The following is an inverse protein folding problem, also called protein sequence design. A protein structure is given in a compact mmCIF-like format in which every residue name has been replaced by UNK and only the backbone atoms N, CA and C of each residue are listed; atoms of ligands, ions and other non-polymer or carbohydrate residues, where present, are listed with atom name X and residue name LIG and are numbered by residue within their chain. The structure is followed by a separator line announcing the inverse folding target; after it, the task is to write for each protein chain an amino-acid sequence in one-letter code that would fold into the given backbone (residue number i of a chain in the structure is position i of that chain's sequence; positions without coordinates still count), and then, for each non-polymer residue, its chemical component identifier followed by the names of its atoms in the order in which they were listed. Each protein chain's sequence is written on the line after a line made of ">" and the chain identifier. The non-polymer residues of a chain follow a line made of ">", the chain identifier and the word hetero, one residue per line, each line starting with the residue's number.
data_IF_830542208742
#
_entry.id   IF_830542208742
#
_cell.length_a   1.000
_cell.length_b   1.000
_cell.length_c   1.000
_cell.angle_alpha   90.00
_cell.angle_beta   90.00
_cell.angle_gamma   90.00
#
_symmetry.space_group_name_H-M   'P 1'
#
loop_
_entity.id
_entity.type
_entity.pdbx_description
1 polymer ?
#
# COMPACT_ATOMS: atom_id res chain seq x y z
N UNK A 1 -2.44 -12.44 21.56
CA UNK A 1 -3.13 -11.36 21.96
C UNK A 1 -1.65 -11.36 22.60
N UNK A 2 -0.66 -10.44 21.90
CA UNK A 2 0.65 -10.09 22.64
C UNK A 2 0.37 -8.29 22.28
N UNK A 3 0.03 -7.44 23.97
CA UNK A 3 0.08 -5.95 23.40
C UNK A 3 1.30 -5.76 23.89
N UNK A 4 1.97 -5.05 22.52
CA UNK A 4 2.83 -4.03 22.88
C UNK A 4 2.38 -2.57 22.57
N UNK A 5 2.11 -1.50 23.57
CA UNK A 5 1.84 -0.39 23.34
C UNK A 5 1.86 0.76 21.89
N UNK A 6 0.47 0.46 21.45
CA UNK A 6 0.69 1.07 20.41
C UNK A 6 1.03 2.57 20.26
N UNK A 7 1.01 3.22 20.81
CA UNK A 7 2.48 4.26 21.03
C UNK A 7 3.93 4.25 20.15
N UNK A 8 4.52 2.93 20.89
CA UNK A 8 5.44 2.69 21.03
C UNK A 8 5.50 1.86 19.57
N UNK A 9 4.52 1.06 18.74
CA UNK A 9 4.59 0.68 17.58
C UNK A 9 4.56 1.99 17.18
N UNK A 10 3.62 3.01 16.58
CA UNK A 10 3.56 4.42 16.05
C UNK A 10 5.04 5.10 16.24
N UNK A 11 5.54 5.64 17.05
CA UNK A 11 6.60 6.16 17.47
C UNK A 11 8.33 5.45 16.74
N UNK A 12 8.05 4.19 16.61
CA UNK A 12 9.37 3.45 16.15
C UNK A 12 8.90 3.40 14.83
N UNK A 13 8.09 3.25 14.41
CA UNK A 13 7.58 3.81 12.50
C UNK A 13 7.79 4.95 12.46
N UNK A 14 7.34 6.24 13.40
CA UNK A 14 7.76 6.73 12.24
C UNK A 14 9.37 7.32 12.78
N UNK A 15 10.10 6.87 13.53
CA UNK A 15 11.65 6.71 13.71
C UNK A 15 12.05 6.53 12.40
N UNK A 16 11.60 5.40 11.75
CA UNK A 16 12.38 4.48 11.07
C UNK A 16 11.62 5.02 9.32
N UNK A 17 10.87 5.68 9.06
CA UNK A 17 10.17 6.53 8.10
C UNK A 17 11.20 7.88 8.09
N UNK A 18 11.50 8.89 8.86
CA UNK A 18 12.24 9.75 9.03
C UNK A 18 13.93 9.03 8.76
N UNK A 19 14.22 7.44 8.91
CA UNK A 19 15.67 6.90 8.34
C UNK A 19 15.62 7.20 7.00
N UNK A 20 13.87 6.60 6.83
CA UNK A 20 14.06 6.13 5.35
C UNK A 20 13.41 6.96 4.32
N UNK A 21 13.73 8.58 4.74
CA UNK A 21 13.06 9.31 4.09
C UNK A 21 11.22 9.58 3.46
N UNK A 22 10.70 8.69 3.92
CA UNK A 22 10.02 8.38 3.84
C UNK A 22 8.54 8.87 4.60
N UNK A 23 7.49 9.98 4.00
CA UNK A 23 6.44 10.41 4.84
C UNK A 23 4.86 9.57 4.66
N UNK A 24 4.82 8.94 6.19
CA UNK A 24 3.22 8.05 6.10
C UNK A 24 2.41 9.33 6.44
N UNK A 25 1.51 9.49 5.58
CA UNK A 25 -0.17 10.30 5.20
C UNK A 25 -0.72 9.00 5.38
N UNK A 26 -2.02 9.45 6.34
CA UNK A 26 -3.04 8.69 6.52
C UNK A 26 -4.26 9.45 4.90
N UNK A 27 -4.65 8.45 4.24
CA UNK A 27 -5.74 8.82 3.19
C UNK A 27 -6.87 8.77 3.49
N UNK A 28 -7.23 10.21 3.32
CA UNK A 28 -8.64 10.87 3.60
C UNK A 28 -9.63 10.01 3.00
N UNK A 29 -10.60 10.29 3.96
CA UNK A 29 -11.86 9.13 3.80
C UNK A 29 -12.12 7.84 4.10
N UNK A 30 -10.38 7.28 4.63
CA UNK A 30 -9.85 6.01 4.22
C UNK A 30 -11.47 5.10 4.27
N UNK A 31 -11.49 4.05 3.27
CA UNK A 31 -12.62 3.01 3.31
C UNK A 31 -12.06 1.65 3.29
N UNK A 32 -13.04 0.67 3.36
CA UNK A 32 -12.68 -1.08 2.83
C UNK A 32 -12.27 -0.90 1.48
N UNK A 33 -11.55 -1.95 1.23
CA UNK A 33 -11.53 -1.98 -0.34
C UNK A 33 -12.15 -2.85 -0.70
N UNK A 34 -13.43 -3.67 -0.77
CA UNK A 34 -14.30 -4.29 -0.82
C UNK A 34 -13.67 -5.91 -0.77
N UNK A 35 -12.66 -6.23 -0.31
CA UNK A 35 -12.07 -7.24 -1.29
C UNK A 35 -12.96 -8.47 -0.84
N UNK A 36 -14.09 -8.85 0.21
CA UNK A 36 -15.24 -9.85 0.04
C UNK A 36 -16.08 -9.55 -1.15
N UNK A 37 -16.48 -8.63 -1.47
CA UNK A 37 -17.02 -8.06 -2.64
C UNK A 37 -16.61 -8.62 -3.99
N UNK A 38 -15.50 -8.78 -3.95
CA UNK A 38 -14.61 -8.84 -4.93
C UNK A 38 -15.37 -9.55 -6.56
N UNK A 39 -15.65 -10.96 -5.82
CA UNK A 39 -16.25 -11.81 -6.80
C UNK A 39 -18.04 -11.69 -6.64
N UNK A 40 -18.34 -11.00 -5.63
CA UNK A 40 -19.51 -11.37 -5.85
C UNK A 40 -20.59 -9.92 -6.28
N UNK A 41 -19.62 -8.84 -5.91
CA UNK A 41 -20.12 -7.86 -6.24
C UNK A 41 -19.04 -6.76 -6.90
N UNK A 42 -18.42 -7.24 -7.89
CA UNK A 42 -17.26 -7.08 -8.65
C UNK A 42 -17.34 -5.37 -8.89
N UNK A 43 -18.07 -4.36 -9.36
CA UNK A 43 -18.47 -3.37 -9.63
C UNK A 43 -18.36 -2.55 -8.54
N UNK A 44 -18.99 -2.73 -7.51
CA UNK A 44 -18.89 -2.45 -5.78
C UNK A 44 -17.74 -2.11 -5.23
N UNK A 45 -16.88 -3.28 -5.70
CA UNK A 45 -15.35 -3.50 -4.50
C UNK A 45 -14.43 -2.42 -5.65
N UNK A 46 -15.02 -2.49 -6.67
CA UNK A 46 -13.83 -1.46 -7.44
C UNK A 46 -14.22 -0.32 -7.60
N UNK A 47 -15.24 0.33 -7.59
CA UNK A 47 -15.80 1.63 -6.60
C UNK A 47 -14.95 2.15 -6.10
N UNK A 48 -15.04 1.15 -4.52
CA UNK A 48 -14.71 0.76 -3.47
C UNK A 48 -13.08 1.63 -3.56
N UNK A 49 -12.07 0.48 -4.41
CA UNK A 49 -10.64 0.42 -4.76
C UNK A 49 -10.42 2.12 -5.47
N UNK A 50 -11.34 2.55 -6.56
CA UNK A 50 -11.11 3.50 -7.05
C UNK A 50 -10.76 4.49 -6.23
N UNK A 51 -11.76 4.99 -5.24
CA UNK A 51 -11.85 6.30 -3.86
C UNK A 51 -10.30 6.07 -3.52
N UNK A 52 -9.83 5.11 -3.05
CA UNK A 52 -8.81 4.86 -2.20
C UNK A 52 -7.52 5.44 -3.09
N UNK A 53 -7.37 4.69 -4.18
CA UNK A 53 -6.28 5.15 -5.54
C UNK A 53 -6.72 6.77 -5.64
N UNK A 54 -7.71 6.72 -6.08
CA UNK A 54 -7.85 8.50 -6.50
C UNK A 54 -7.77 9.26 -5.01
N UNK A 55 -8.02 9.14 -4.05
CA UNK A 55 -7.76 10.12 -3.24
C UNK A 55 -6.05 9.60 -2.34
N UNK A 56 -5.42 8.43 -2.53
CA UNK A 56 -4.12 8.77 -2.52
C UNK A 56 -2.96 9.73 -3.86
N UNK A 57 -3.63 9.46 -5.25
CA UNK A 57 -3.08 9.98 -6.15
C UNK A 57 -3.21 11.41 -6.31
N UNK A 58 -4.31 12.15 -5.90
CA UNK A 58 -4.99 13.61 -5.67
C UNK A 58 -4.37 14.28 -4.55
N UNK A 59 -3.82 13.31 -3.62
CA UNK A 59 -2.37 13.94 -2.36
C UNK A 59 -1.13 13.78 -2.81
N UNK A 60 -1.01 13.09 -3.95
CA UNK A 60 0.59 13.50 -4.48
C UNK A 60 0.98 12.06 -3.47
N UNK A 61 0.49 10.80 -3.20
CA UNK A 61 0.81 9.83 -2.49
C UNK A 61 2.26 8.92 -3.55
N UNK A 62 3.25 8.59 -3.14
CA UNK A 62 4.10 7.92 -4.02
C UNK A 62 3.78 6.40 -4.05
N UNK A 63 3.25 6.50 -3.56
CA UNK A 63 2.43 4.51 -3.20
C UNK A 63 1.61 4.50 -1.94
N UNK A 64 1.15 3.28 -1.89
CA UNK A 64 -0.10 3.13 -0.60
C UNK A 64 0.50 2.16 0.01
N UNK A 65 0.48 2.30 1.51
CA UNK A 65 0.83 1.22 2.94
C UNK A 65 -0.29 0.68 2.90
N UNK A 66 -0.50 -0.89 2.94
CA UNK A 66 -1.63 -1.78 3.45
C UNK A 66 -1.54 -2.02 5.00
N UNK A 67 -2.25 -2.26 5.99
CA UNK A 67 -2.21 -2.83 6.75
C UNK A 67 -2.64 -4.63 6.60
N UNK A 68 -3.11 -4.97 5.86
CA UNK A 68 -4.21 -6.20 5.39
C UNK A 68 -3.73 -6.75 4.10
N UNK A 69 -3.27 -8.13 3.66
CA UNK A 69 -2.43 -8.37 2.20
C UNK A 69 -4.00 -8.91 1.83
N UNK A 70 -4.99 -8.61 1.76
CA UNK A 70 -6.07 -8.64 0.88
C UNK A 70 -6.32 -7.24 0.79
N UNK A 71 -6.25 -6.34 0.87
CA UNK A 71 -5.98 -5.06 1.24
C UNK A 71 -5.07 -4.21 -0.34
N UNK A 72 -3.97 -4.91 0.18
CA UNK A 72 -2.72 -5.29 -0.80
C UNK A 72 -3.39 -5.51 -2.34
N UNK A 73 -3.83 -6.95 -1.97
CA UNK A 73 -3.58 -7.92 -3.22
C UNK A 73 -5.05 -7.26 -3.93
N UNK A 74 -6.25 -6.55 -3.27
CA UNK A 74 -6.76 -6.67 -3.90
C UNK A 74 -7.12 -5.11 -4.63
N UNK A 75 -6.19 -3.94 -4.27
CA UNK A 75 -5.74 -2.39 -4.40
C UNK A 75 -5.11 -2.66 -5.63
N UNK A 76 -4.02 -3.37 -5.96
CA UNK A 76 -2.87 -3.94 -6.62
C UNK A 76 -3.78 -4.70 -7.95
N UNK A 77 -4.30 -5.17 -7.94
CA UNK A 77 -4.48 -6.09 -8.73
C UNK A 77 -5.62 -5.60 -9.93
N UNK A 78 -6.38 -4.75 -9.36
CA UNK A 78 -7.80 -4.28 -10.16
C UNK A 78 -7.35 -3.12 -10.70
N UNK A 79 -6.34 -1.85 -10.56
CA UNK A 79 -5.92 -1.10 -10.90
C UNK A 79 -6.18 -1.26 -12.91
N UNK A 80 -5.85 -1.72 -13.45
CA UNK A 80 -5.91 -1.85 -14.94
C UNK A 80 -7.47 -1.89 -14.79
N UNK A 81 -8.21 -2.54 -14.69
CA UNK A 81 -10.01 -2.86 -15.00
C UNK A 81 -10.53 -1.37 -14.25
N UNK A 82 -9.67 -0.63 -13.34
CA UNK A 82 -10.88 0.52 -12.80
C UNK A 82 -10.12 1.40 -13.88
N UNK A 83 -9.16 1.35 -14.93
CA UNK A 83 -8.45 2.60 -15.83
C UNK A 83 -9.30 2.21 -16.97
N UNK A 84 -9.55 0.72 -17.23
CA UNK A 84 -10.68 0.52 -18.56
C UNK A 84 -11.82 1.18 -18.45
N UNK A 85 -11.87 0.62 -16.83
CA UNK A 85 -14.05 1.24 -16.69
C UNK A 85 -13.90 2.66 -16.31
N UNK A 86 -13.24 3.14 -16.10
CA UNK A 86 -13.05 4.65 -15.63
C UNK A 86 -12.39 5.57 -16.49
N UNK A 87 -11.99 5.54 -17.60
CA UNK A 87 -11.07 6.28 -18.39
C UNK A 87 -9.74 6.52 -17.26
N UNK A 88 -9.25 6.25 -16.42
CA UNK A 88 -8.25 6.61 -15.56
C UNK A 88 -6.94 5.77 -15.42
N UNK A 89 -5.57 6.63 -15.50
CA UNK A 89 -4.37 5.69 -15.62
C UNK A 89 -3.56 5.92 -14.42
N UNK A 90 -4.04 5.04 -13.09
CA UNK A 90 -3.81 4.39 -12.00
C UNK A 90 -2.62 3.68 -12.35
N UNK A 91 -1.21 3.65 -11.66
CA UNK A 91 -0.34 2.82 -11.88
C UNK A 91 0.21 3.00 -10.76
N UNK A 92 -0.11 2.64 -9.55
CA UNK A 92 -0.21 3.30 -8.09
C UNK A 92 0.39 2.02 -7.28
N UNK A 93 2.03 1.83 -6.86
CA UNK A 93 2.72 0.99 -6.14
C UNK A 93 1.75 0.73 -4.76
N UNK A 94 1.52 -0.89 -4.47
CA UNK A 94 0.95 -0.81 -3.42
C UNK A 94 1.45 -2.04 -2.40
N UNK A 95 2.12 -1.60 -1.06
CA UNK A 95 2.78 -2.68 -0.74
C UNK A 95 2.16 -2.91 0.44
N UNK A 96 2.12 -4.20 1.45
CA UNK A 96 1.99 -4.57 2.54
C UNK A 96 3.19 -3.59 3.67
N UNK A 97 2.45 -3.88 4.83
CA UNK A 97 3.15 -3.03 5.93
C UNK A 97 4.22 -3.54 6.87
N UNK A 98 4.31 -4.81 6.21
CA UNK A 98 5.22 -5.97 6.91
C UNK A 98 6.93 -5.46 5.82
N UNK A 99 6.20 -5.37 4.55
CA UNK A 99 6.98 -5.32 3.37
C UNK A 99 8.08 -3.90 4.17
N UNK A 100 7.13 -3.15 4.20
CA UNK A 100 7.67 -1.78 4.26
C UNK A 100 8.76 -1.66 5.71
N UNK A 101 8.19 -2.15 6.54
CA UNK A 101 9.22 -2.55 7.77
C UNK A 101 10.50 -3.50 7.76
N UNK A 102 10.37 -4.65 6.65
CA UNK A 102 11.46 -5.14 6.24
C UNK A 102 12.52 -4.81 5.86
N UNK A 103 12.08 -3.46 5.04
CA UNK A 103 13.15 -2.92 4.25
C UNK A 103 13.73 -1.84 5.29
N UNK A 104 12.47 -1.33 5.86
CA UNK A 104 13.13 -0.46 7.17
C UNK A 104 13.63 -0.51 8.10
N UNK A 105 13.78 -2.19 8.53
CA UNK A 105 15.15 -2.98 9.28
C UNK A 105 16.47 -3.20 8.61
N UNK A 106 16.54 -2.83 7.23
CA UNK A 106 17.76 -3.08 6.09
C UNK A 106 17.79 -4.39 5.70
N UNK A 107 16.55 -5.07 5.69
CA UNK A 107 16.52 -6.23 4.85
C UNK A 107 16.29 -5.76 3.08
N UNK A 108 17.05 -6.93 2.48
CA UNK A 108 17.29 -6.70 0.78
C UNK A 108 15.87 -6.75 0.21
N UNK A 109 15.87 -6.26 -1.17
CA UNK A 109 14.36 -6.41 -1.70
C UNK A 109 14.02 -7.87 -1.93
N UNK A 110 14.76 -8.65 -1.69
CA UNK A 110 14.43 -9.92 -1.96
C UNK A 110 14.05 -10.85 -0.66
N UNK A 111 14.38 -10.67 -0.05
CA UNK A 111 13.88 -10.65 1.65
C UNK A 111 12.74 -9.80 2.17
N UNK A 112 12.77 -8.61 1.39
CA UNK A 112 11.18 -8.12 2.01
C UNK A 112 10.28 -8.29 0.97
N UNK A 113 10.37 -9.29 0.17
CA UNK A 113 9.22 -9.90 -0.63
C UNK A 113 8.79 -8.17 -1.89
N UNK A 114 9.43 -7.92 -2.07
CA UNK A 114 9.46 -6.66 -3.56
C UNK A 114 9.23 -7.17 -4.53
N UNK A 115 9.74 -8.59 -4.76
CA UNK A 115 9.77 -8.91 -6.33
C UNK A 115 8.07 -9.75 -6.57
N UNK A 116 7.47 -10.12 -5.34
CA UNK A 116 5.71 -10.41 -5.88
C UNK A 116 5.02 -9.48 -5.70
N UNK A 117 5.51 -8.22 -6.42
CA UNK A 117 4.37 -6.83 -6.47
C UNK A 117 4.06 -6.81 -8.11
N UNK A 118 2.60 -6.28 -8.50
CA UNK A 118 2.37 -6.48 -9.83
C UNK A 118 2.53 -5.27 -10.49
N UNK A 119 2.96 -4.19 -9.34
CA UNK A 119 2.99 -2.71 -9.44
C UNK A 119 4.84 -2.66 -8.75
N UNK A 120 5.84 -2.38 -8.94
CA UNK A 120 6.73 -2.16 -8.58
C UNK A 120 7.05 -0.99 -7.73
N UNK A 121 7.25 -0.97 -6.57
CA UNK A 121 7.55 0.03 -5.50
C UNK A 121 9.29 0.60 -5.87
N UNK A 122 9.95 0.81 -6.69
CA UNK A 122 10.72 1.31 -6.93
C UNK A 122 11.24 2.42 -6.52
N UNK A 123 10.93 3.16 -5.60
CA UNK A 123 11.98 3.84 -4.82
C UNK A 123 11.85 3.07 -3.23
N UNK A 124 11.25 2.06 -2.99
CA UNK A 124 11.30 0.91 -1.81
C UNK A 124 12.45 -0.05 -2.00
N UNK A 125 12.34 -0.30 -3.52
CA UNK A 125 13.86 -1.60 -3.98
C UNK A 125 15.10 -0.59 -4.13
N UNK A 126 14.67 0.56 -3.98
CA UNK A 126 16.10 1.63 -4.61
C UNK A 126 16.51 1.44 -3.13
N UNK A 127 15.80 1.83 -1.97
CA UNK A 127 15.95 1.86 -0.57
C UNK A 127 16.72 0.62 -0.12
N UNK A 128 16.31 -0.64 -0.88
CA UNK A 128 16.49 -1.94 -0.08
C UNK A 128 17.84 -2.29 -0.58
N UNK A 129 18.64 -1.79 -1.62
CA UNK A 129 19.31 -2.19 -2.53
C UNK A 129 20.68 -1.20 -1.84
N UNK A 130 20.73 -0.38 -1.45
CA UNK A 130 21.10 0.72 -0.58
C UNK A 130 22.17 -0.10 0.43
#
# INVERSE_FOLDING_TARGET
>A
MCGTNEKLVELNERIKCEELDIQLNEIPDWNCCGGALAFSEPEKSQEMIKGIIEAAYDNGADMIVTPCPLCQANVEIYQDNINETYGTKFNMPVVYYSTLMSVAFGRSAADAALNGQIIPAKQLEEIANK
#
